data_IF_454045918059
#
_entry.id   IF_454045918059
#
_cell.length_a   1.000
_cell.length_b   1.000
_cell.length_c   1.000
_cell.angle_alpha   90.00
_cell.angle_beta   90.00
_cell.angle_gamma   90.00
#
_symmetry.space_group_name_H-M   'P 1'
#
loop_
_entity.id
_entity.type
_entity.pdbx_description
1 polymer ?
#
# COMPACT_ATOMS: atom_id res chain seq x y z
N UNK A 1 10.16 -3.72 -29.98
CA UNK A 1 10.05 -2.34 -28.79
C UNK A 1 8.99 -2.43 -28.55
N UNK A 2 8.31 -3.13 -26.98
CA UNK A 2 7.22 -3.10 -25.96
C UNK A 2 6.38 -1.71 -25.67
N UNK A 3 5.37 -1.67 -26.75
CA UNK A 3 4.29 -0.42 -26.09
C UNK A 3 2.96 -0.91 -25.53
N UNK A 4 2.58 -0.66 -24.47
CA UNK A 4 3.22 -0.02 -23.28
C UNK A 4 4.50 -0.58 -22.19
N UNK A 5 5.23 0.44 -22.17
CA UNK A 5 6.27 -0.49 -21.36
C UNK A 5 5.57 -0.53 -19.86
N UNK A 6 6.30 -1.36 -19.10
CA UNK A 6 6.15 -2.15 -17.61
C UNK A 6 5.20 -0.47 -16.18
N UNK A 7 4.49 -0.63 -15.82
CA UNK A 7 4.24 0.05 -14.64
C UNK A 7 5.22 1.21 -13.96
N UNK A 8 5.05 2.82 -14.07
CA UNK A 8 6.44 3.35 -13.17
C UNK A 8 5.70 3.16 -11.33
N UNK A 9 6.61 2.56 -10.26
CA UNK A 9 6.61 2.69 -9.17
C UNK A 9 7.40 3.81 -8.50
N UNK A 10 6.67 5.10 -8.29
CA UNK A 10 7.34 6.22 -7.56
C UNK A 10 7.24 5.86 -5.72
N UNK A 11 8.13 5.91 -5.01
CA UNK A 11 8.13 5.27 -3.32
C UNK A 11 7.96 6.69 -2.90
N UNK A 12 7.75 7.27 -2.01
CA UNK A 12 7.68 8.56 -1.22
C UNK A 12 6.39 9.02 -0.25
N UNK A 13 6.66 10.00 0.01
CA UNK A 13 5.84 10.61 0.46
C UNK A 13 6.27 12.22 1.58
N UNK A 14 7.38 12.65 1.29
CA UNK A 14 7.55 13.82 1.25
C UNK A 14 7.18 14.74 -0.04
N UNK A 15 6.34 16.29 -0.21
CA UNK A 15 6.13 17.18 -1.23
C UNK A 15 6.28 17.03 -2.34
N UNK A 16 7.73 17.23 -2.69
CA UNK A 16 8.41 16.97 -3.82
C UNK A 16 8.10 15.71 -4.54
N UNK A 17 7.86 14.63 -3.64
CA UNK A 17 8.05 13.10 -4.47
C UNK A 17 6.36 13.00 -4.62
N UNK A 18 5.67 13.84 -3.72
CA UNK A 18 4.01 13.38 -4.26
C UNK A 18 3.78 14.27 -5.49
N UNK A 19 4.68 15.34 -5.99
CA UNK A 19 4.39 15.72 -6.87
C UNK A 19 4.68 15.05 -8.50
N UNK A 20 6.25 14.88 -8.10
CA UNK A 20 6.41 13.45 -9.08
C UNK A 20 5.41 11.96 -9.11
N UNK A 21 4.66 12.05 -7.90
CA UNK A 21 3.51 10.57 -8.36
C UNK A 21 2.58 11.33 -9.12
N UNK A 22 2.14 12.28 -8.73
CA UNK A 22 0.64 13.09 -9.47
C UNK A 22 1.40 13.28 -10.96
N UNK A 23 2.31 13.60 -11.41
CA UNK A 23 2.96 14.14 -12.90
C UNK A 23 3.01 12.45 -13.66
N UNK A 24 3.96 11.43 -12.47
CA UNK A 24 4.57 10.31 -13.70
C UNK A 24 4.00 8.92 -12.85
N UNK A 25 3.83 8.74 -11.48
CA UNK A 25 3.29 7.52 -11.32
C UNK A 25 2.47 6.43 -11.92
N UNK A 26 2.19 5.62 -12.39
CA UNK A 26 1.40 4.32 -12.43
C UNK A 26 1.10 3.98 -10.52
N UNK A 27 1.75 3.69 -10.04
CA UNK A 27 1.52 2.97 -8.99
C UNK A 27 2.73 3.94 -7.47
N UNK A 28 1.87 4.70 -6.70
CA UNK A 28 2.81 5.35 -5.19
C UNK A 28 2.74 4.22 -4.76
N UNK A 29 3.62 4.39 -3.64
CA UNK A 29 4.44 3.48 -2.64
C UNK A 29 4.80 4.20 -1.03
N UNK A 30 4.56 3.99 -0.16
CA UNK A 30 4.62 4.66 0.97
C UNK A 30 4.72 2.64 2.00
N UNK A 31 6.05 3.14 2.95
CA UNK A 31 6.01 2.22 4.01
C UNK A 31 5.20 2.30 5.06
N UNK A 32 4.39 1.14 5.41
CA UNK A 32 3.08 0.81 6.37
C UNK A 32 3.80 0.96 7.68
N UNK A 33 2.94 -0.41 8.55
CA UNK A 33 3.13 -0.28 9.90
C UNK A 33 4.71 -1.12 10.09
N UNK A 34 5.58 -1.08 10.87
CA UNK A 34 5.51 -0.23 12.28
C UNK A 34 6.10 1.50 11.67
N UNK A 35 6.40 1.66 10.61
CA UNK A 35 6.89 3.10 9.98
C UNK A 35 6.27 3.82 10.41
N UNK A 36 5.12 4.00 9.52
CA UNK A 36 3.96 5.23 9.54
C UNK A 36 2.57 4.38 9.84
N UNK A 37 1.63 4.67 10.71
CA UNK A 37 0.52 4.70 10.85
C UNK A 37 -0.76 4.56 9.76
N UNK A 38 -1.47 3.79 9.61
CA UNK A 38 -2.27 3.65 8.84
C UNK A 38 -3.15 4.96 8.22
N UNK A 39 -3.29 5.93 9.74
CA UNK A 39 -3.93 6.71 9.29
C UNK A 39 -3.28 8.01 9.11
N UNK A 40 -2.06 8.16 9.15
CA UNK A 40 -1.60 9.21 8.67
C UNK A 40 -0.71 9.03 7.32
N UNK A 41 -0.61 7.86 6.63
CA UNK A 41 -0.45 7.70 5.47
C UNK A 41 -1.57 7.55 4.36
N UNK A 42 -3.37 7.72 5.12
CA UNK A 42 -4.36 8.25 5.06
C UNK A 42 -4.04 9.68 4.64
N UNK A 43 -3.96 10.16 5.15
CA UNK A 43 -3.57 11.41 5.04
C UNK A 43 -2.58 12.53 4.08
N UNK A 44 -1.25 11.47 4.28
CA UNK A 44 0.01 11.85 3.01
C UNK A 44 -0.75 11.31 1.61
N UNK A 45 -2.04 10.27 1.61
CA UNK A 45 -2.17 10.49 0.48
C UNK A 45 -3.35 11.15 -0.60
N UNK A 46 -3.81 12.36 0.19
CA UNK A 46 -4.25 13.46 -0.38
C UNK A 46 -3.59 14.49 -1.22
N UNK A 47 -2.04 14.45 -0.48
CA UNK A 47 -1.33 15.21 -1.10
C UNK A 47 -1.17 15.20 -2.51
N UNK A 48 -1.04 13.69 -3.19
CA UNK A 48 -0.79 13.49 -4.25
C UNK A 48 -2.68 13.71 -5.31
N UNK A 49 -3.57 13.59 -4.91
CA UNK A 49 -4.92 13.98 -5.21
C UNK A 49 -4.71 15.45 -5.38
N UNK A 50 -4.36 16.24 -4.89
CA UNK A 50 -4.67 17.78 -4.55
C UNK A 50 -3.27 18.18 -6.45
N UNK A 51 -2.51 17.70 -5.98
CA UNK A 51 -1.52 18.00 -7.63
C UNK A 51 -2.23 16.97 -8.55
N UNK A 52 -2.75 15.92 -8.48
CA UNK A 52 -3.60 15.73 -9.48
C UNK A 52 -4.49 16.63 -10.17
N UNK A 53 -5.55 17.16 -9.07
CA UNK A 53 -6.40 17.91 -9.57
C UNK A 53 -5.89 19.34 -10.44
N UNK A 54 -4.65 19.93 -10.03
CA UNK A 54 -4.12 20.77 -10.39
C UNK A 54 -3.69 20.79 -11.55
N UNK A 55 -3.15 19.41 -12.62
CA UNK A 55 -2.79 19.20 -13.16
C UNK A 55 -3.88 18.57 -14.47
N UNK A 56 -5.02 18.28 -13.91
CA UNK A 56 -5.78 17.79 -14.30
C UNK A 56 -6.01 16.14 -14.83
N UNK A 57 -4.77 15.72 -14.06
CA UNK A 57 -5.16 13.92 -14.07
C UNK A 57 -6.11 13.36 -12.64
N UNK A 58 -6.80 12.14 -13.31
CA UNK A 58 -7.86 11.70 -12.39
C UNK A 58 -6.82 10.93 -11.30
N UNK A 59 -6.65 11.20 -10.04
CA UNK A 59 -6.13 10.48 -9.06
C UNK A 59 -6.27 8.50 -8.89
N UNK A 60 -7.09 8.40 -9.45
CA UNK A 60 -7.58 6.94 -9.36
C UNK A 60 -7.11 5.85 -10.47
N UNK A 61 -6.02 6.75 -11.20
CA UNK A 61 -5.45 5.98 -11.97
C UNK A 61 -3.66 5.73 -11.24
N UNK A 62 -3.45 6.01 -10.32
CA UNK A 62 -2.22 6.06 -9.50
C UNK A 62 -3.03 4.77 -8.35
N UNK A 63 -2.12 3.31 -8.31
CA UNK A 63 -2.52 2.54 -8.00
C UNK A 63 -1.30 2.98 -6.33
N UNK A 64 -2.84 2.92 -5.32
CA UNK A 64 -1.65 3.21 -4.13
C UNK A 64 -1.11 1.77 -3.11
N UNK A 65 -0.28 1.98 -3.25
CA UNK A 65 0.79 0.72 -2.59
C UNK A 65 1.11 1.27 -1.40
N UNK A 66 0.82 0.23 -0.28
CA UNK A 66 1.73 0.18 1.61
C UNK A 66 2.17 -1.57 1.66
N UNK A 67 3.35 -1.30 2.34
CA UNK A 67 4.19 -2.29 2.54
C UNK A 67 3.94 -2.54 4.25
N UNK A 68 3.16 -3.32 4.85
CA UNK A 68 3.42 -3.54 6.59
C UNK A 68 3.84 -4.75 6.44
N UNK A 69 4.46 -4.53 7.81
CA UNK A 69 5.68 -6.17 8.32
C UNK A 69 4.85 -6.72 9.04
N UNK A 70 4.82 -8.23 8.96
CA UNK A 70 3.94 -9.02 9.27
C UNK A 70 4.53 -9.38 11.20
N UNK A 71 3.57 -9.20 11.78
CA UNK A 71 3.60 -10.08 13.23
C UNK A 71 3.47 -11.29 13.48
N UNK A 72 4.00 -12.70 13.71
CA UNK A 72 4.16 -13.91 13.49
C UNK A 72 3.18 -14.39 14.63
N UNK A 73 3.15 -13.64 15.76
CA UNK A 73 2.61 -13.64 16.85
C UNK A 73 1.08 -13.07 17.59
N UNK A 74 0.80 -12.15 16.16
CA UNK A 74 -0.27 -11.68 15.81
C UNK A 74 -1.14 -11.43 14.87
N UNK A 75 -1.15 -12.62 14.09
CA UNK A 75 -2.54 -12.73 13.13
C UNK A 75 -3.50 -11.95 13.14
N UNK A 76 -4.21 -11.39 14.35
CA UNK A 76 -5.34 -10.55 13.92
C UNK A 76 -4.93 -9.12 13.85
N UNK A 77 -3.99 -8.44 14.40
CA UNK A 77 -3.38 -7.45 14.15
C UNK A 77 -3.23 -6.87 13.45
N UNK A 78 -2.71 -8.36 12.35
CA UNK A 78 -2.23 -8.10 11.46
C UNK A 78 -2.97 -7.81 10.28
N UNK A 79 -3.97 -8.93 10.08
CA UNK A 79 -5.47 -8.63 9.99
C UNK A 79 -6.13 -7.52 9.78
N UNK A 80 -6.20 -6.97 11.16
CA UNK A 80 -7.01 -5.74 11.05
C UNK A 80 -6.05 -4.14 10.60
N UNK A 81 -4.82 -4.39 10.45
CA UNK A 81 -3.98 -3.61 9.63
C UNK A 81 -3.77 -3.24 8.04
N UNK A 82 -4.31 -4.56 7.51
CA UNK A 82 -4.29 -5.13 6.00
C UNK A 82 -6.02 -4.21 5.88
N UNK A 83 -7.17 -4.89 6.85
CA UNK A 83 -8.31 -4.17 6.68
C UNK A 83 -8.25 -3.00 6.66
N UNK A 84 -7.52 -1.68 7.48
CA UNK A 84 -7.39 -0.22 7.68
C UNK A 84 -7.02 0.10 6.45
N UNK A 85 -6.03 -1.01 5.74
CA UNK A 85 -5.03 -0.30 4.85
C UNK A 85 -5.89 -0.10 3.43
N UNK A 86 -7.20 -1.04 3.48
CA UNK A 86 -7.86 -1.30 2.44
C UNK A 86 -9.24 -0.11 2.58
N UNK A 87 -9.41 0.23 3.72
CA UNK A 87 -10.19 1.74 4.15
C UNK A 87 -9.73 2.89 3.74
N UNK A 88 -8.18 2.75 3.78
CA UNK A 88 -7.84 4.17 3.51
C UNK A 88 -7.29 4.07 2.38
N UNK A 89 -8.28 3.32 1.14
CA UNK A 89 -7.68 3.35 -0.38
C UNK A 89 -6.45 2.90 -0.87
N UNK A 90 -6.22 1.48 -0.10
CA UNK A 90 -4.79 1.42 -0.32
C UNK A 90 -4.88 -0.15 -1.14
N UNK A 91 -5.07 0.01 -2.63
CA UNK A 91 -5.81 -1.04 -3.38
C UNK A 91 -4.55 -1.71 -3.62
N UNK A 92 -3.24 -1.78 -3.21
CA UNK A 92 -2.04 -2.78 -3.52
C UNK A 92 -1.44 -3.27 -2.12
N UNK A 93 -1.72 -3.94 -0.95
CA UNK A 93 -1.13 -4.30 0.15
C UNK A 93 0.17 -5.54 -0.43
N UNK A 94 1.39 -5.17 0.00
CA UNK A 94 2.13 -5.85 0.34
C UNK A 94 2.47 -6.53 2.34
N UNK A 95 2.75 -7.56 2.13
CA UNK A 95 2.85 -8.26 3.59
C UNK A 95 4.18 -8.13 3.87
N UNK A 96 5.25 -8.13 4.40
CA UNK A 96 6.30 -7.95 4.70
C UNK A 96 6.81 -8.71 5.44
N UNK A 97 7.64 -10.08 5.85
CA UNK A 97 7.28 -11.49 6.25
C UNK A 97 9.19 -11.11 6.63
N UNK A 98 9.46 -10.49 8.56
CA UNK A 98 10.50 -10.32 8.87
C UNK A 98 11.57 -11.72 9.03
N UNK A 99 12.85 -12.27 8.83
CA UNK A 99 13.43 -13.02 9.43
C UNK A 99 13.62 -13.21 10.66
N UNK A 100 13.25 -14.73 11.48
CA UNK A 100 13.81 -15.90 10.30
C UNK A 100 12.01 -16.34 10.05
N UNK A 101 12.01 -16.90 9.05
CA UNK A 101 10.79 -17.25 8.69
C UNK A 101 10.39 -18.61 9.47
N UNK A 102 9.60 -18.69 10.25
CA UNK A 102 8.64 -19.77 10.78
C UNK A 102 8.10 -20.77 9.75
N UNK A 103 7.97 -22.07 10.11
CA UNK A 103 7.74 -23.14 9.16
C UNK A 103 6.29 -23.44 9.01
N UNK A 104 5.40 -23.09 8.15
CA UNK A 104 3.97 -23.32 7.18
C UNK A 104 3.83 -21.49 7.49
N UNK A 105 4.58 -20.39 7.49
CA UNK A 105 3.70 -19.10 7.83
C UNK A 105 2.96 -18.79 6.51
N UNK A 106 3.85 -18.99 5.00
CA UNK A 106 3.18 -18.65 4.07
C UNK A 106 1.45 -19.31 3.98
N UNK A 107 0.96 -20.49 4.07
CA UNK A 107 -0.02 -21.01 4.57
C UNK A 107 -1.05 -20.33 6.09
N UNK A 108 -0.31 -19.90 6.78
CA UNK A 108 -1.24 -19.12 7.81
C UNK A 108 -1.15 -17.71 7.52
N UNK A 109 -0.76 -17.46 6.63
CA UNK A 109 -0.47 -15.87 6.05
C UNK A 109 -1.94 -15.45 4.99
N UNK A 110 -2.35 -16.95 4.29
CA UNK A 110 -3.08 -17.01 3.78
C UNK A 110 -4.39 -17.20 3.90
N UNK A 111 -4.49 -18.36 5.20
CA UNK A 111 -6.21 -18.53 5.79
C UNK A 111 -6.35 -17.69 7.11
N UNK A 112 -5.32 -16.82 7.88
CA UNK A 112 -5.69 -15.96 8.86
C UNK A 112 -5.63 -14.47 8.81
N UNK A 113 -5.49 -14.01 7.29
CA UNK A 113 -4.80 -12.68 7.30
C UNK A 113 -4.97 -12.56 5.77
N UNK A 114 -5.28 -12.98 4.86
CA UNK A 114 -5.60 -12.48 3.30
C UNK A 114 -7.03 -12.96 3.31
N UNK A 115 -7.10 -14.15 3.24
CA UNK A 115 -8.34 -15.04 2.68
C UNK A 115 -9.69 -14.64 3.38
N UNK A 116 -9.62 -13.92 5.07
CA UNK A 116 -10.64 -13.25 5.42
C UNK A 116 -11.02 -11.99 5.20
N UNK A 117 -9.80 -10.86 5.14
CA UNK A 117 -9.92 -9.61 4.88
C UNK A 117 -10.74 -10.05 2.99
N UNK A 118 -10.27 -11.03 2.60
CA UNK A 118 -11.38 -10.85 0.95
C UNK A 118 -12.24 -11.05 1.25
N UNK A 119 -13.03 -12.17 1.90
CA UNK A 119 -14.07 -12.53 2.14
C UNK A 119 -15.21 -11.53 2.41
N UNK A 120 -14.53 -10.11 3.11
CA UNK A 120 -15.48 -8.89 3.47
C UNK A 120 -15.52 -7.92 3.06
N UNK A 121 -14.67 -7.87 1.63
CA UNK A 121 -14.60 -6.94 0.46
C UNK A 121 -15.59 -7.08 -0.77
#
# INVERSE_FOLDING_TARGET
MQRPGPPILIGGWGDRMHRLVAEQADIWYVPGPPHNLVAWIAERGRVPDDHCAAIGRDPREIVRSVQTIVSYDDAARCRKTVWESVEAGMGHIVLSLPTPHPEAWPRRLTDEIIAPVRAEL
#
